data_IF_591724430276
#
_entry.id   IF_591724430276
#
_cell.length_a   1.000
_cell.length_b   1.000
_cell.length_c   1.000
_cell.angle_alpha   90.00
_cell.angle_beta   90.00
_cell.angle_gamma   90.00
#
_symmetry.space_group_name_H-M   'P 1'
#
loop_
_entity.id
_entity.type
_entity.pdbx_description
1 polymer ?
#
# COMPACT_ATOMS: atom_id res chain seq x y z
N UNK A 1 -2.13 1.99 0.32
CA UNK A 1 -1.13 0.80 -0.75
C UNK A 1 -2.11 0.05 -1.77
N UNK A 2 -1.80 -0.11 -3.12
CA UNK A 2 -2.35 -0.52 -4.12
C UNK A 2 -1.95 -2.19 -4.21
N UNK A 3 -3.04 -2.65 -4.26
CA UNK A 3 -2.84 -4.20 -4.53
C UNK A 3 -2.07 -5.16 -5.46
N UNK A 4 -2.70 -4.29 -6.73
CA UNK A 4 -2.25 -4.36 -7.98
C UNK A 4 -0.30 -4.14 -8.32
N UNK A 5 -0.40 -2.90 -8.46
CA UNK A 5 1.27 -2.19 -8.71
C UNK A 5 1.97 -1.91 -7.51
N UNK A 6 1.72 -1.97 -6.09
CA UNK A 6 2.00 -1.97 -4.86
C UNK A 6 2.70 -0.73 -4.43
N UNK A 7 2.01 0.36 -5.50
CA UNK A 7 1.88 1.90 -4.98
C UNK A 7 1.54 2.31 -3.83
N UNK A 8 2.54 2.92 -3.01
CA UNK A 8 2.32 3.32 -1.73
C UNK A 8 1.84 5.26 -2.12
N UNK A 9 0.86 5.07 -1.16
CA UNK A 9 0.79 6.45 -0.77
C UNK A 9 0.82 6.50 0.94
N UNK A 10 1.48 8.26 1.54
CA UNK A 10 1.55 7.87 2.73
C UNK A 10 1.41 9.08 3.14
N UNK A 11 0.44 9.96 4.31
CA UNK A 11 0.54 10.53 4.85
C UNK A 11 0.15 10.72 6.42
N UNK A 12 1.24 11.90 7.17
CA UNK A 12 1.51 11.96 9.00
C UNK A 12 -0.19 12.59 8.82
N UNK A 13 -0.63 12.00 9.86
CA UNK A 13 -2.15 12.64 10.74
C UNK A 13 -1.30 12.73 12.15
N UNK A 14 -1.98 14.36 12.70
CA UNK A 14 -2.09 14.09 13.95
C UNK A 14 -2.59 13.53 14.84
N UNK A 15 -3.86 13.43 13.73
CA UNK A 15 -5.08 12.89 15.46
C UNK A 15 -5.16 11.02 14.74
N UNK A 16 -6.00 10.19 14.90
CA UNK A 16 -6.03 8.94 14.82
C UNK A 16 -7.92 8.88 14.76
N UNK A 17 -8.43 9.76 13.77
CA UNK A 17 -9.91 9.94 13.90
C UNK A 17 -10.43 9.94 12.47
N UNK A 18 -11.79 9.81 12.50
CA UNK A 18 -12.31 9.29 11.57
C UNK A 18 -12.63 10.70 10.47
N UNK A 19 -12.58 11.73 11.00
CA UNK A 19 -12.43 12.91 10.57
C UNK A 19 -10.45 13.12 9.37
N UNK A 20 -9.63 13.21 10.31
CA UNK A 20 -8.72 13.12 9.57
C UNK A 20 -8.27 12.17 8.88
N UNK A 21 -8.30 10.73 8.99
CA UNK A 21 -8.14 9.90 7.92
C UNK A 21 -9.20 9.91 6.66
N UNK A 22 -10.32 10.91 7.12
CA UNK A 22 -10.89 10.68 5.48
C UNK A 22 -10.61 11.99 5.07
N UNK A 23 -10.19 12.92 5.29
CA UNK A 23 -9.64 13.90 4.49
C UNK A 23 -8.16 13.45 4.05
N UNK A 24 -7.29 12.57 4.66
CA UNK A 24 -6.17 11.73 4.09
C UNK A 24 -6.40 11.21 3.37
N UNK A 25 -7.26 10.38 2.96
CA UNK A 25 -7.76 9.46 2.33
C UNK A 25 -8.30 10.04 0.53
N UNK A 26 -8.75 11.06 1.02
CA UNK A 26 -9.23 12.53 -0.46
C UNK A 26 -7.75 12.67 -0.85
N UNK A 27 -7.30 12.89 -0.53
CA UNK A 27 -6.17 13.48 -0.67
C UNK A 27 -4.88 12.38 -1.74
N UNK A 28 -4.83 11.35 -1.19
CA UNK A 28 -4.54 9.47 -1.46
C UNK A 28 -5.03 9.45 -2.92
N UNK A 29 -7.12 9.86 -3.02
CA UNK A 29 -7.45 9.54 -3.94
C UNK A 29 -6.86 10.42 -5.21
N UNK A 30 -7.19 11.73 -5.05
CA UNK A 30 -6.91 13.22 -5.64
C UNK A 30 -5.43 13.12 -6.14
N UNK A 31 -4.48 13.14 -5.52
CA UNK A 31 -2.96 13.19 -6.07
C UNK A 31 -2.14 11.89 -5.85
N UNK A 32 -2.20 10.66 -5.55
CA UNK A 32 -1.37 9.95 -5.45
C UNK A 32 -2.01 8.28 -6.55
N UNK A 33 -2.95 8.30 -6.45
CA UNK A 33 -3.78 6.74 -6.48
C UNK A 33 -4.86 6.37 -7.33
N UNK A 34 -5.37 7.47 -7.79
CA UNK A 34 -6.91 7.80 -8.26
C UNK A 34 -7.81 6.60 -7.45
N UNK A 35 -8.90 7.13 -7.79
CA UNK A 35 -10.42 6.24 -6.82
C UNK A 35 -10.29 4.50 -7.52
N UNK A 36 -9.89 3.77 -6.60
CA UNK A 36 -9.73 2.52 -6.29
C UNK A 36 -11.46 1.60 -6.38
N UNK A 37 -11.57 0.83 -6.86
CA UNK A 37 -13.39 0.51 -7.07
C UNK A 37 -13.19 -0.26 -5.42
N UNK A 38 -12.19 -0.44 -4.88
CA UNK A 38 -12.54 -0.96 -3.39
C UNK A 38 -11.29 -0.56 -2.91
N UNK A 39 -11.45 -0.31 -0.82
CA UNK A 39 -10.66 -0.05 -0.05
C UNK A 39 -10.93 -0.79 0.87
N UNK A 40 -9.27 -1.70 1.25
CA UNK A 40 -9.82 -3.04 2.92
C UNK A 40 -8.88 -2.32 3.35
N UNK A 41 -9.40 -2.15 4.85
CA UNK A 41 -9.01 -1.74 6.16
C UNK A 41 -9.63 -2.59 7.23
N UNK A 42 -8.39 -2.59 8.21
CA UNK A 42 -8.87 -3.40 9.74
C UNK A 42 -10.37 -2.86 10.18
N UNK A 43 -10.54 -3.31 11.57
CA UNK A 43 -11.90 -2.61 12.77
C UNK A 43 -11.46 -1.43 13.10
N UNK A 44 -10.78 -0.24 12.75
CA UNK A 44 -10.11 0.58 13.26
C UNK A 44 -11.40 1.46 13.81
N UNK A 45 -11.24 2.16 14.66
CA UNK A 45 -12.70 3.57 14.62
C UNK A 45 -12.43 4.87 14.01
N UNK A 46 -11.27 4.69 13.30
CA UNK A 46 -10.57 5.61 12.45
C UNK A 46 -11.77 5.36 11.08
N UNK A 47 -12.07 4.22 10.66
CA UNK A 47 -12.33 3.45 9.36
C UNK A 47 -14.03 3.64 9.40
N UNK A 48 -14.30 4.67 10.29
CA UNK A 48 -15.74 4.89 10.46
C UNK A 48 -16.38 5.52 10.26
N UNK A 49 -18.11 5.56 10.06
CA UNK A 49 -18.14 7.46 10.10
C UNK A 49 -17.83 8.41 9.10
N UNK A 50 -16.85 9.11 9.13
CA UNK A 50 -16.87 10.41 8.44
C UNK A 50 -15.97 9.62 7.35
N UNK A 51 -14.96 8.58 7.60
CA UNK A 51 -14.35 7.83 6.43
C UNK A 51 -15.34 7.11 5.35
N UNK A 52 -16.20 6.17 6.03
CA UNK A 52 -17.20 4.87 5.29
C UNK A 52 -18.23 6.30 4.08
N UNK A 53 -18.67 7.47 4.77
CA UNK A 53 -19.18 8.44 4.55
C UNK A 53 -18.38 8.63 2.96
N UNK A 54 -17.19 8.62 3.16
CA UNK A 54 -16.31 9.58 1.94
C UNK A 54 -16.25 8.57 0.92
N UNK A 55 -16.04 7.43 1.65
CA UNK A 55 -16.11 6.21 0.45
C UNK A 55 -17.37 5.70 -0.45
N UNK A 56 -18.31 6.07 0.52
CA UNK A 56 -19.78 6.11 -0.29
C UNK A 56 -19.91 7.29 -1.21
N UNK A 57 -19.41 8.38 -1.03
CA UNK A 57 -19.58 9.30 -2.07
C UNK A 57 -18.52 9.85 -3.17
N UNK A 58 -17.75 8.68 -3.22
CA UNK A 58 -16.96 8.21 -4.44
C UNK A 58 -17.26 6.90 -5.13
N UNK A 59 -18.18 6.34 -4.61
CA UNK A 59 -18.90 4.91 -4.89
C UNK A 59 -18.28 3.90 -4.82
N UNK A 60 -16.85 4.17 -3.59
CA UNK A 60 -15.82 3.30 -3.20
C UNK A 60 -16.13 1.96 -2.30
N UNK A 61 -16.57 0.59 -2.57
CA UNK A 61 -16.60 -0.27 -2.42
C UNK A 61 -15.84 -0.63 -0.57
N UNK A 62 -16.58 -0.48 0.83
CA UNK A 62 -15.14 -0.49 1.69
C UNK A 62 -15.15 -2.04 2.43
N UNK A 63 -14.62 -2.78 2.31
CA UNK A 63 -14.02 -3.83 3.21
C UNK A 63 -13.45 -3.84 4.12
N UNK A 64 -14.04 -4.63 5.39
CA UNK A 64 -12.98 -4.68 6.65
C UNK A 64 -13.09 -6.11 6.96
N UNK A 65 -11.43 -5.95 7.41
CA UNK A 65 -10.82 -7.57 7.80
C UNK A 65 -10.16 -7.13 9.04
N UNK A 66 -10.59 -8.51 10.32
CA UNK A 66 -9.79 -8.26 10.98
C UNK A 66 -7.81 -8.68 11.14
N UNK A 67 -7.50 -8.91 9.87
CA UNK A 67 -6.21 -9.32 9.90
C UNK A 67 -5.51 -8.60 8.67
N UNK A 68 -5.19 -7.23 8.49
CA UNK A 68 -4.38 -6.59 7.50
C UNK A 68 -3.60 -7.60 6.63
N UNK A 69 -3.79 -6.98 5.51
CA UNK A 69 -2.77 -8.06 4.43
C UNK A 69 -1.66 -7.98 4.89
N UNK A 70 -0.73 -9.04 4.58
CA UNK A 70 0.86 -9.19 5.10
C UNK A 70 1.57 -8.48 3.73
N UNK A 71 1.35 -8.21 3.15
CA UNK A 71 1.68 -7.36 2.12
C UNK A 71 1.58 -5.61 2.33
N UNK A 72 0.89 -5.18 3.33
CA UNK A 72 0.13 -3.86 3.94
C UNK A 72 1.54 -3.66 4.77
N UNK A 73 1.50 -4.85 6.50
CA UNK A 73 2.29 -5.10 7.34
C UNK A 73 3.79 -5.30 6.41
N UNK A 74 4.21 -5.68 5.94
CA UNK A 74 5.62 -5.23 5.02
C UNK A 74 5.94 -3.74 4.40
N UNK A 75 5.14 -3.63 4.27
CA UNK A 75 5.31 -1.94 3.46
C UNK A 75 5.18 -1.49 4.86
N UNK A 76 4.46 -1.51 5.51
CA UNK A 76 4.99 -0.49 7.11
C UNK A 76 6.28 -0.75 7.52
N UNK A 77 6.56 -2.06 7.51
CA UNK A 77 7.89 -2.31 8.51
C UNK A 77 9.69 -1.89 6.75
N UNK A 78 9.12 -1.89 6.02
CA UNK A 78 10.28 -1.94 5.37
C UNK A 78 9.96 0.22 5.56
N UNK A 79 8.72 1.02 5.04
CA UNK A 79 9.16 2.39 5.54
C UNK A 79 9.38 3.05 6.49
N UNK A 80 9.33 1.92 7.72
CA UNK A 80 10.17 2.48 9.31
C UNK A 80 11.09 2.01 9.18
N UNK A 81 11.86 0.77 8.40
CA UNK A 81 13.38 1.17 8.45
C UNK A 81 14.13 1.96 7.92
N UNK A 82 13.04 2.61 6.33
CA UNK A 82 14.22 3.19 5.53
C UNK A 82 13.97 4.63 6.06
N UNK A 83 12.55 5.41 6.70
CA UNK A 83 12.64 6.46 7.65
C UNK A 83 13.92 6.45 8.40
N UNK A 84 13.74 5.45 9.37
CA UNK A 84 15.29 5.24 11.14
C UNK A 84 16.32 5.33 9.89
N UNK A 85 16.93 4.75 9.12
CA UNK A 85 18.24 4.65 8.33
C UNK A 85 18.29 6.22 7.51
N UNK A 86 17.50 7.22 7.21
CA UNK A 86 17.12 8.33 6.61
C UNK A 86 17.81 9.12 7.41
N UNK A 87 16.83 8.94 9.00
CA UNK A 87 17.20 9.98 9.88
C UNK A 87 18.53 10.05 10.63
N UNK A 88 19.15 8.70 11.09
CA UNK A 88 20.57 8.71 10.83
C UNK A 88 21.21 8.92 10.46
N UNK A 89 21.58 8.42 8.94
CA UNK A 89 22.26 9.20 7.95
C UNK A 89 22.29 10.61 7.55
N UNK A 90 21.51 11.14 7.66
CA UNK A 90 21.05 12.57 7.48
C UNK A 90 21.00 13.79 8.44
N UNK A 91 21.02 12.88 9.64
CA UNK A 91 20.69 13.52 11.10
C UNK A 91 19.26 14.39 11.04
N UNK A 92 18.46 13.93 10.58
CA UNK A 92 16.94 14.40 10.28
C UNK A 92 16.13 14.51 11.72
N UNK A 93 16.02 15.07 12.14
CA UNK A 93 15.13 15.07 13.59
C UNK A 93 14.05 14.78 13.87
N UNK A 94 13.04 14.74 12.50
CA UNK A 94 11.88 14.77 12.72
C UNK A 94 11.35 13.78 11.50
N UNK A 95 11.05 12.75 11.78
CA UNK A 95 11.06 11.14 10.50
C UNK A 95 9.80 11.87 9.63
N UNK A 96 8.71 13.02 9.79
CA UNK A 96 8.00 13.87 8.77
C UNK A 96 8.84 14.08 7.63
N UNK A 97 10.33 14.77 7.87
CA UNK A 97 10.98 15.48 6.80
C UNK A 97 11.77 13.97 5.78
N UNK A 98 11.84 12.92 6.51
CA UNK A 98 11.95 11.80 5.61
C UNK A 98 11.00 10.91 4.92
N UNK A 99 10.16 11.33 5.37
CA UNK A 99 8.72 10.73 4.62
C UNK A 99 8.64 10.76 3.57
N UNK A 100 8.64 12.00 2.95
CA UNK A 100 8.28 12.22 0.97
C UNK A 100 9.57 11.41 0.11
N UNK A 101 10.92 10.97 0.81
CA UNK A 101 12.00 10.58 0.01
C UNK A 101 11.64 9.45 -0.06
N UNK A 102 11.48 8.75 1.17
CA UNK A 102 11.20 7.47 1.65
C UNK A 102 10.09 7.00 0.61
N UNK A 103 8.66 7.70 0.31
CA UNK A 103 7.68 7.04 -0.26
C UNK A 103 8.15 7.35 -1.51
N UNK A 104 9.03 7.91 -1.95
CA UNK A 104 9.24 8.38 -3.66
C UNK A 104 10.36 7.13 -3.79
N UNK A 105 11.29 6.81 -3.12
CA UNK A 105 12.13 5.58 -3.09
C UNK A 105 11.77 4.15 -3.35
N UNK A 106 10.48 4.27 -2.59
CA UNK A 106 9.92 2.81 -2.39
C UNK A 106 8.90 3.21 -3.68
N UNK A 107 8.50 3.58 -4.17
CA UNK A 107 7.44 3.88 -5.48
C UNK A 107 8.67 3.66 -6.93
N UNK A 108 10.01 4.27 -6.54
CA UNK A 108 10.57 4.13 -7.64
C UNK A 108 11.47 3.10 -7.51
N UNK A 109 11.89 2.00 -6.36
CA UNK A 109 12.54 1.03 -6.52
C UNK A 109 11.61 -0.36 -7.13
N UNK A 110 12.55 -1.46 -7.81
CA UNK A 110 11.54 -2.70 -8.40
C UNK A 110 10.99 -2.84 -7.31
N UNK A 111 9.76 -3.57 -7.19
CA UNK A 111 9.33 -4.55 -6.10
C UNK A 111 9.67 -5.92 -6.67
N UNK A 112 9.94 -6.83 -5.46
CA UNK A 112 10.24 -8.14 -6.24
C UNK A 112 8.68 -8.95 -6.20
N UNK A 113 7.83 -8.47 -5.77
CA UNK A 113 6.08 -9.19 -6.14
C UNK A 113 5.94 -9.13 -7.60
N UNK A 114 6.01 -7.58 -8.12
CA UNK A 114 5.73 -7.33 -9.46
C UNK A 114 6.46 -7.62 -10.54
N UNK A 115 8.10 -7.87 -9.95
CA UNK A 115 9.13 -7.38 -11.28
C UNK A 115 9.42 -6.10 -11.54
N UNK A 116 8.79 -5.06 -11.02
CA UNK A 116 9.01 -3.42 -12.01
C UNK A 116 9.24 -2.32 -10.60
N UNK A 117 8.82 -1.54 -10.70
CA UNK A 117 8.61 -0.64 -9.57
C UNK A 117 7.62 -0.07 -9.86
N UNK A 118 6.29 0.19 -8.42
CA UNK A 118 5.18 0.51 -8.28
C UNK A 118 4.74 2.06 -8.89
N UNK A 119 5.52 2.69 -9.48
CA UNK A 119 4.90 3.93 -10.57
C UNK A 119 4.69 3.23 -11.60
N UNK A 120 5.72 2.32 -11.93
CA UNK A 120 5.95 1.84 -13.55
C UNK A 120 4.57 0.70 -13.87
N UNK A 121 4.25 -0.06 -12.55
CA UNK A 121 3.38 -0.91 -12.59
C UNK A 121 2.16 -0.99 -12.67
N UNK A 122 1.48 0.88 -12.27
CA UNK A 122 0.30 1.24 -12.21
C UNK A 122 0.67 2.09 -13.71
N UNK A 123 1.00 1.61 -14.96
CA UNK A 123 0.89 2.28 -15.98
C UNK A 123 0.29 1.25 -16.82
N UNK A 124 -0.31 1.52 -18.15
CA UNK A 124 -1.04 0.46 -19.21
C UNK A 124 0.28 -0.52 -19.56
N UNK A 125 1.91 0.13 -19.53
CA UNK A 125 2.55 -0.47 -20.65
C UNK A 125 3.04 -1.82 -19.73
N UNK A 126 3.14 -1.79 -18.59
CA UNK A 126 3.67 -2.93 -17.48
C UNK A 126 2.79 -3.57 -16.98
N UNK A 127 1.27 -3.53 -17.40
CA UNK A 127 0.01 -4.33 -16.77
C UNK A 127 0.31 -5.65 -17.20
N UNK A 128 0.47 -6.10 -18.21
CA UNK A 128 0.70 -7.52 -18.80
C UNK A 128 2.01 -8.45 -17.98
N UNK A 129 3.30 -7.42 -17.94
CA UNK A 129 4.41 -7.79 -16.98
C UNK A 129 3.83 -8.31 -15.57
N UNK A 130 3.68 -7.14 -15.22
CA UNK A 130 2.70 -7.56 -13.90
C UNK A 130 2.11 -8.80 -13.57
N UNK A 131 0.78 -8.77 -14.84
CA UNK A 131 -0.10 -10.04 -14.23
C UNK A 131 0.93 -11.83 -14.78
N UNK A 132 1.69 -11.72 -15.70
CA UNK A 132 2.13 -12.38 -15.83
C UNK A 132 3.37 -12.82 -14.68
N UNK A 133 3.58 -12.04 -13.74
CA UNK A 133 4.56 -12.17 -12.98
C UNK A 133 3.90 -12.84 -11.51
N UNK A 134 2.38 -12.54 -11.37
CA UNK A 134 0.92 -12.81 -10.10
C UNK A 134 1.10 -14.23 -10.47
N UNK A 135 0.48 -14.61 -11.95
CA UNK A 135 0.86 -15.87 -12.39
C UNK A 135 1.63 -16.94 -12.41
N UNK A 136 2.72 -16.73 -12.68
CA UNK A 136 3.99 -17.33 -12.15
C UNK A 136 3.88 -17.69 -11.15
N UNK A 137 4.33 -16.67 -9.87
CA UNK A 137 4.29 -17.01 -8.42
C UNK A 137 3.07 -17.72 -8.02
N UNK A 138 1.56 -17.56 -8.25
CA UNK A 138 0.57 -18.66 -8.12
C UNK A 138 0.37 -20.00 -8.51
N UNK A 139 1.26 -19.99 -9.76
CA UNK A 139 1.97 -21.32 -10.23
C UNK A 139 2.90 -22.18 -9.10
N UNK A 140 4.30 -21.38 -8.91
CA UNK A 140 4.95 -21.90 -7.77
C UNK A 140 4.36 -22.38 -6.53
N UNK A 141 3.39 -21.25 -5.90
CA UNK A 141 3.03 -21.78 -4.61
C UNK A 141 2.53 -22.60 -4.76
N UNK A 142 1.19 -23.26 -5.69
CA UNK A 142 0.32 -24.56 -5.84
C UNK A 142 1.26 -25.57 -6.02
N UNK A 143 2.29 -25.44 -6.89
CA UNK A 143 3.83 -26.60 -6.82
C UNK A 143 3.71 -26.87 -5.32
N UNK A 144 4.17 -25.63 -4.87
CA UNK A 144 5.04 -25.73 -3.72
C UNK A 144 3.80 -26.92 -2.47
N UNK A 145 2.72 -25.96 -2.50
CA UNK A 145 1.43 -26.97 -1.50
C UNK A 145 1.56 -28.12 -2.22
N UNK A 146 1.76 -28.72 -3.27
CA UNK A 146 1.48 -30.41 -3.52
C UNK A 146 2.55 -31.01 -3.92
N UNK A 147 3.42 -30.59 -3.07
CA UNK A 147 4.82 -31.13 -3.10
C UNK A 147 4.58 -31.44 -1.56
N UNK A 148 4.75 -30.57 -0.56
CA UNK A 148 4.35 -30.78 0.75
C UNK A 148 3.29 -31.79 1.00
N UNK A 149 1.87 -32.30 0.30
CA UNK A 149 0.97 -33.26 0.50
C UNK A 149 1.67 -33.89 0.11
N UNK A 150 2.39 -34.55 -0.52
CA UNK A 150 2.94 -36.04 -0.83
C UNK A 150 4.55 -36.44 -0.50
N UNK A 151 4.78 -35.69 0.59
CA UNK A 151 5.93 -35.97 1.84
C UNK A 151 4.83 -36.56 3.00
#
# INVERSE_FOLDING_TARGET
MTFFSKKLAVYPLKNQDSVSTAAALEKIFEEDIGLPLQVYNDEGGEFVKHFARKLKYYDVEQKTSRTPPAFVERAIRTVKEKIEKRQEALKIAKWQDALPYVVKQYNDEEHTTTGVAPNDAATAKYEDVVKKTFRKRALTESMNLLRKMTK
#
